data_IF_969914187081
#
_entry.id   IF_969914187081
#
_cell.length_a   1.000
_cell.length_b   1.000
_cell.length_c   1.000
_cell.angle_alpha   90.00
_cell.angle_beta   90.00
_cell.angle_gamma   90.00
#
_symmetry.space_group_name_H-M   'P 1'
#
loop_
_entity.id
_entity.type
_entity.pdbx_description
1 polymer ?
#
# COMPACT_ATOMS: atom_id res chain seq x y z
N UNK A 1 -11.81 7.43 -20.38
CA UNK A 1 -12.97 7.40 -19.53
C UNK A 1 -12.22 6.52 -18.62
N UNK A 2 -12.08 6.86 -17.18
CA UNK A 2 -11.90 6.18 -16.05
C UNK A 2 -13.05 5.32 -15.81
N UNK A 3 -12.71 4.20 -15.24
CA UNK A 3 -14.13 2.92 -15.00
C UNK A 3 -14.19 3.67 -13.60
N UNK A 4 -15.48 3.43 -12.96
CA UNK A 4 -15.86 3.55 -11.35
C UNK A 4 -15.53 2.35 -10.89
N UNK A 5 -15.20 2.70 -9.77
CA UNK A 5 -14.48 1.36 -8.73
C UNK A 5 -15.38 1.94 -7.56
N UNK A 6 -15.66 0.54 -6.54
CA UNK A 6 -16.77 0.72 -5.46
C UNK A 6 -15.68 1.66 -4.35
N UNK A 7 -16.30 2.06 -3.55
CA UNK A 7 -16.00 3.06 -2.54
C UNK A 7 -14.54 2.41 -1.31
N UNK A 8 -14.90 1.21 -0.99
CA UNK A 8 -13.97 0.12 -0.22
C UNK A 8 -13.04 -0.92 -1.06
N UNK A 9 -12.79 -0.17 -2.22
CA UNK A 9 -12.02 -0.63 -2.93
C UNK A 9 -11.98 -2.32 -3.67
N UNK A 10 -13.39 -3.12 -3.13
CA UNK A 10 -13.67 -4.04 -4.06
C UNK A 10 -13.49 -4.61 -5.03
N UNK A 11 -13.45 -3.52 -5.83
CA UNK A 11 -13.26 -3.87 -7.35
C UNK A 11 -11.50 -4.30 -7.69
N UNK A 12 -10.66 -3.90 -7.10
CA UNK A 12 -9.39 -4.48 -6.79
C UNK A 12 -9.29 -5.52 -6.14
N UNK A 13 -9.81 -6.26 -5.24
CA UNK A 13 -10.30 -7.50 -4.85
C UNK A 13 -10.02 -8.74 -6.27
N UNK A 14 -8.71 -9.41 -5.67
CA UNK A 14 -8.61 -10.69 -6.73
C UNK A 14 -8.74 -12.05 -5.94
N UNK A 15 -8.59 -12.12 -4.80
CA UNK A 15 -8.83 -13.65 -4.30
C UNK A 15 -8.77 -13.00 -2.41
N UNK A 16 -10.13 -13.79 -2.11
CA UNK A 16 -11.14 -14.57 -2.48
C UNK A 16 -12.12 -13.06 -3.17
N UNK A 17 -12.96 -13.33 -4.16
CA UNK A 17 -13.68 -12.21 -4.71
C UNK A 17 -14.93 -12.08 -3.49
N UNK A 18 -15.59 -10.78 -3.40
CA UNK A 18 -16.67 -10.62 -3.02
C UNK A 18 -16.25 -9.91 -1.26
N UNK A 19 -14.97 -10.44 -0.79
CA UNK A 19 -14.61 -9.52 0.16
C UNK A 19 -14.04 -8.05 0.21
N UNK A 20 -14.16 -7.85 1.49
CA UNK A 20 -13.10 -6.34 1.54
C UNK A 20 -11.68 -6.28 1.17
N UNK A 21 -11.05 -5.22 0.76
CA UNK A 21 -9.65 -5.21 0.67
C UNK A 21 -8.46 -6.00 1.96
N UNK A 22 -9.42 -5.15 3.21
CA UNK A 22 -8.80 -6.47 4.88
C UNK A 22 -8.62 -7.44 4.69
N UNK A 23 -9.56 -8.06 4.27
CA UNK A 23 -9.65 -9.79 4.23
C UNK A 23 -9.15 -10.43 3.09
N UNK A 24 -8.97 -10.13 1.83
CA UNK A 24 -8.70 -10.52 0.64
C UNK A 24 -7.04 -10.94 0.79
N UNK A 25 -6.87 -12.03 0.49
CA UNK A 25 -5.44 -12.62 0.29
C UNK A 25 -4.54 -11.93 -1.10
N UNK A 26 -5.72 -11.56 -1.75
CA UNK A 26 -4.28 -10.85 -3.03
C UNK A 26 -5.67 -9.70 -3.32
N UNK A 27 -5.34 -8.38 -3.67
CA UNK A 27 -5.80 -7.51 -4.33
C UNK A 27 -4.55 -6.76 -5.81
N UNK A 28 -5.31 -6.35 -6.65
CA UNK A 28 -4.95 -5.52 -7.55
C UNK A 28 -4.10 -4.59 -7.15
N UNK A 29 -2.47 -4.30 -7.94
CA UNK A 29 -1.65 -3.12 -7.30
C UNK A 29 -1.40 -2.81 -8.82
N UNK A 30 -2.24 -3.05 -9.68
CA UNK A 30 -1.40 -2.35 -11.33
C UNK A 30 -2.02 -0.55 -11.00
N UNK A 31 -0.74 -0.30 -11.68
CA UNK A 31 -0.74 1.69 -11.12
C UNK A 31 -0.71 1.91 -12.24
N UNK A 32 -0.85 1.24 -13.65
CA UNK A 32 -0.93 1.94 -14.87
C UNK A 32 -2.19 2.94 -15.18
N UNK A 33 -2.91 1.81 -14.31
CA UNK A 33 -4.77 2.92 -15.04
C UNK A 33 -5.30 2.96 -13.28
N UNK A 34 -6.05 3.95 -13.04
CA UNK A 34 -6.64 4.20 -11.76
C UNK A 34 -8.12 4.31 -11.91
N UNK A 35 -8.72 3.52 -11.60
CA UNK A 35 -10.13 4.00 -11.49
C UNK A 35 -10.93 5.62 -11.02
N UNK A 36 -11.88 6.03 -11.15
CA UNK A 36 -12.59 7.45 -10.73
C UNK A 36 -12.46 7.66 -9.72
N UNK A 37 -12.55 6.71 -8.80
CA UNK A 37 -12.44 6.64 -7.57
C UNK A 37 -11.06 6.55 -6.75
N UNK A 38 -10.37 6.61 -7.43
CA UNK A 38 -8.94 6.39 -6.45
C UNK A 38 -8.18 7.42 -6.81
N UNK A 39 -7.44 7.77 -5.72
CA UNK A 39 -6.25 8.58 -5.51
C UNK A 39 -4.66 7.68 -5.98
N UNK A 40 -4.41 7.97 -6.72
CA UNK A 40 -2.36 7.62 -6.92
C UNK A 40 -1.07 8.24 -6.11
N UNK A 41 -1.30 7.42 -5.73
CA UNK A 41 0.11 8.17 -4.26
C UNK A 41 1.57 7.44 -4.82
N UNK A 42 2.20 8.44 -5.34
CA UNK A 42 3.74 8.31 -4.71
C UNK A 42 4.27 7.86 -3.50
N UNK A 43 4.96 6.65 -3.06
CA UNK A 43 5.31 6.35 -1.71
C UNK A 43 6.58 6.73 -1.53
N UNK A 44 6.99 7.57 -0.63
CA UNK A 44 8.51 7.66 0.02
C UNK A 44 9.04 6.80 1.04
N UNK A 45 8.42 6.71 2.12
CA UNK A 45 8.33 5.78 2.82
C UNK A 45 7.00 4.95 3.76
N UNK A 46 7.35 3.88 4.61
CA UNK A 46 6.40 3.02 4.68
C UNK A 46 6.94 2.83 6.21
N UNK A 47 5.80 2.74 7.13
CA UNK A 47 5.88 2.55 8.64
C UNK A 47 5.46 1.01 8.75
N UNK A 48 5.89 0.41 9.03
CA UNK A 48 5.27 -1.05 9.32
C UNK A 48 4.96 -0.67 10.81
N UNK A 49 3.72 -2.01 10.97
CA UNK A 49 3.51 -1.81 12.07
C UNK A 49 4.44 -3.15 13.07
N UNK A 50 4.97 -2.62 14.60
CA UNK A 50 5.64 -3.12 14.81
C UNK A 50 5.33 -4.87 15.06
N UNK A 51 4.77 -4.92 15.16
CA UNK A 51 4.17 -6.67 15.35
C UNK A 51 4.62 -7.56 14.28
N UNK A 52 4.20 -6.40 12.95
CA UNK A 52 4.38 -6.99 11.82
C UNK A 52 5.70 -7.25 11.49
N UNK A 53 6.49 -5.70 11.56
CA UNK A 53 7.98 -5.73 11.79
C UNK A 53 8.98 -6.82 11.96
N UNK A 54 8.36 -6.75 13.47
CA UNK A 54 9.49 -8.09 14.63
C UNK A 54 9.43 -9.39 13.78
N UNK A 55 8.19 -10.00 13.55
CA UNK A 55 8.11 -11.37 13.05
C UNK A 55 8.83 -11.24 11.57
N UNK A 56 8.55 -10.26 11.10
CA UNK A 56 9.59 -10.18 9.79
C UNK A 56 11.12 -9.93 9.80
N UNK A 57 11.08 -9.69 11.32
CA UNK A 57 12.99 -9.37 11.79
C UNK A 57 13.54 -10.38 12.05
N UNK A 58 12.56 -11.35 12.66
CA UNK A 58 12.71 -12.40 13.51
C UNK A 58 12.82 -13.81 12.61
N UNK A 59 12.02 -13.82 11.62
CA UNK A 59 12.09 -14.59 10.31
C UNK A 59 13.57 -14.25 9.57
N UNK A 60 13.55 -13.39 9.53
CA UNK A 60 15.06 -13.10 9.01
C UNK A 60 16.31 -13.15 9.27
N UNK A 61 16.39 -13.23 11.01
CA UNK A 61 17.34 -13.34 11.45
C UNK A 61 18.23 -11.60 12.12
N UNK A 62 17.60 -10.96 11.67
CA UNK A 62 17.29 -9.59 11.61
C UNK A 62 18.88 -8.95 10.68
N UNK A 63 18.48 -9.50 9.53
CA UNK A 63 19.61 -9.14 8.13
C UNK A 63 18.83 -8.29 7.27
N UNK A 64 18.81 -6.82 7.41
CA UNK A 64 18.47 -6.21 6.72
C UNK A 64 17.66 -6.79 5.00
N UNK A 65 19.32 -7.33 4.82
CA UNK A 65 18.61 -7.24 2.92
C UNK A 65 17.33 -8.54 3.04
N UNK A 66 17.49 -9.31 3.95
CA UNK A 66 16.41 -10.77 3.70
C UNK A 66 15.02 -10.10 4.19
N UNK A 67 14.93 -9.19 5.06
CA UNK A 67 13.88 -8.00 5.86
C UNK A 67 13.44 -7.44 3.76
N UNK A 68 13.58 -6.85 3.30
CA UNK A 68 13.73 -6.36 2.22
C UNK A 68 13.45 -6.90 1.31
N UNK A 69 14.27 -8.07 1.34
CA UNK A 69 13.30 -9.20 0.31
C UNK A 69 12.16 -9.42 0.70
N UNK A 70 11.97 -10.14 1.65
CA UNK A 70 10.32 -10.68 2.31
C UNK A 70 9.04 -9.22 1.82
N UNK A 71 9.52 -8.46 2.61
CA UNK A 71 8.60 -7.49 2.02
C UNK A 71 8.58 -7.20 0.21
N UNK A 72 9.56 -7.17 -0.01
CA UNK A 72 9.35 -7.47 -1.51
C UNK A 72 8.25 -8.22 -1.90
N UNK A 73 8.39 -9.75 -1.80
CA UNK A 73 7.69 -10.69 -2.17
C UNK A 73 6.48 -10.91 -1.36
N UNK A 74 6.14 -10.07 -0.32
CA UNK A 74 4.77 -9.89 0.45
C UNK A 74 3.60 -9.00 -0.62
N UNK A 75 4.59 -8.12 -1.16
CA UNK A 75 3.75 -7.51 -1.44
C UNK A 75 3.43 -7.65 -3.17
N UNK A 76 4.82 -8.00 -3.62
CA UNK A 76 4.68 -8.83 -5.38
C UNK A 76 3.16 -9.79 -5.18
N UNK A 77 3.36 -10.46 -4.34
CA UNK A 77 2.48 -11.86 -3.83
C UNK A 77 0.97 -11.55 -3.98
N UNK A 78 0.41 -9.94 -2.82
CA UNK A 78 -0.58 -10.19 -2.29
C UNK A 78 -1.03 -8.88 -3.13
N UNK A 79 -0.15 -8.01 -3.42
CA UNK A 79 -0.64 -7.14 -3.84
C UNK A 79 -0.49 -5.49 -3.26
N UNK A 80 -0.31 -5.43 -1.48
CA UNK A 80 -0.53 -4.68 -0.36
C UNK A 80 0.59 -5.76 0.40
N UNK A 81 0.46 -4.47 1.42
CA UNK A 81 1.39 -4.98 2.50
C UNK A 81 0.84 -5.46 3.49
N UNK A 82 0.77 -6.78 3.89
CA UNK A 82 0.13 -7.62 4.84
C UNK A 82 0.44 -8.49 5.14
N UNK A 83 1.46 -8.51 6.81
CA UNK A 83 1.67 -9.86 7.07
C UNK A 83 0.87 -11.36 6.87
N UNK A 84 1.54 -12.09 6.33
CA UNK A 84 0.49 -13.22 6.40
C UNK A 84 0.65 -14.03 7.73
N UNK A 85 1.64 -13.59 8.64
CA UNK A 85 1.52 -14.38 9.96
C UNK A 85 0.51 -13.44 11.13
N UNK A 86 0.53 -12.37 10.98
CA UNK A 86 0.44 -11.52 12.04
C UNK A 86 -1.27 -10.57 11.17
N UNK A 87 -1.28 -10.27 9.87
CA UNK A 87 -2.47 -10.08 9.50
C UNK A 87 -2.42 -8.67 9.45
N UNK A 88 -1.22 -7.90 10.05
CA UNK A 88 -1.10 -6.54 10.36
C UNK A 88 -0.10 -6.02 9.21
N UNK A 89 -0.19 -4.30 8.69
CA UNK A 89 0.03 -3.89 7.76
C UNK A 89 0.82 -2.65 8.07
N UNK A 90 0.55 -1.42 8.51
CA UNK A 90 1.63 -0.15 8.74
C UNK A 90 0.29 0.81 7.78
N UNK A 91 1.45 1.82 7.92
CA UNK A 91 0.89 3.43 7.00
C UNK A 91 2.36 3.69 5.96
N UNK A 92 1.62 4.84 5.39
CA UNK A 92 2.55 5.38 4.41
C UNK A 92 2.82 7.15 4.60
N UNK A 93 4.00 7.18 3.64
CA UNK A 93 4.20 8.67 3.68
C UNK A 93 4.55 9.07 2.28
N UNK A 94 3.82 10.13 1.77
CA UNK A 94 4.16 10.46 0.29
C UNK A 94 3.61 11.57 -0.13
N UNK A 95 3.40 11.75 -1.69
CA UNK A 95 2.77 12.77 -2.57
C UNK A 95 1.40 12.40 -2.88
N UNK A 96 0.65 12.92 -3.46
CA UNK A 96 -0.53 12.95 -4.50
C UNK A 96 0.02 13.07 -5.73
N UNK A 97 -0.04 12.05 -6.77
CA UNK A 97 0.50 11.74 -7.99
C UNK A 97 -0.46 11.94 -8.81
N UNK A 98 -1.24 11.25 -9.03
CA UNK A 98 -3.18 11.70 -9.52
C UNK A 98 -4.65 11.30 -9.01
N UNK A 99 -5.54 12.17 -9.16
CA UNK A 99 -6.57 11.76 -8.62
C UNK A 99 -7.90 11.24 -9.59
N UNK A 100 -8.58 10.63 -8.76
CA UNK A 100 -9.61 10.19 -10.43
C UNK A 100 -10.36 11.16 -10.50
N UNK A 101 -11.07 10.47 -11.78
CA UNK A 101 -12.39 12.02 -12.56
C UNK A 101 -13.54 12.69 -11.16
N UNK A 102 -13.83 11.58 -10.61
CA UNK A 102 -15.11 11.76 -9.57
C UNK A 102 -14.64 12.22 -8.60
N UNK A 103 -13.66 12.54 -8.68
CA UNK A 103 -13.39 12.93 -7.25
C UNK A 103 -12.39 14.46 -7.18
N UNK A 104 -12.62 15.11 -8.66
CA UNK A 104 -11.82 16.10 -8.81
C UNK A 104 -12.98 17.03 -8.37
N UNK A 105 -12.37 18.17 -7.79
CA UNK A 105 -13.25 19.45 -6.96
C UNK A 105 -14.12 19.27 -5.82
N UNK A 106 -13.96 17.52 -5.25
CA UNK A 106 -14.88 17.12 -4.74
C UNK A 106 -13.96 16.46 -3.08
N UNK A 107 -12.70 17.04 -3.20
CA UNK A 107 -11.90 16.20 -2.09
C UNK A 107 -10.71 17.77 -2.11
N UNK A 108 -10.09 18.12 -1.03
CA UNK A 108 -9.28 18.83 -0.57
C UNK A 108 -8.08 18.63 -1.09
N UNK A 109 -7.79 17.72 -1.70
CA UNK A 109 -6.18 17.12 -2.54
C UNK A 109 -6.14 17.58 -3.59
N UNK A 110 -4.75 18.20 -3.98
CA UNK A 110 -4.77 18.30 -5.19
C UNK A 110 -3.12 17.68 -5.74
N UNK A 111 -2.93 17.12 -6.82
CA UNK A 111 -1.44 16.50 -7.56
C UNK A 111 -0.07 17.35 -6.69
N UNK A 112 0.73 16.46 -6.35
CA UNK A 112 1.72 17.18 -5.35
C UNK A 112 1.52 17.32 -3.97
N UNK A 113 0.57 17.69 -3.19
CA UNK A 113 0.64 17.28 -2.30
C UNK A 113 1.09 16.27 -0.96
N UNK A 114 2.23 16.57 -0.46
CA UNK A 114 2.46 15.43 1.37
C UNK A 114 1.19 14.72 1.67
N UNK A 115 1.44 13.30 1.65
CA UNK A 115 0.29 13.20 2.55
C UNK A 115 0.58 11.93 3.08
N UNK A 116 0.04 11.99 4.84
CA UNK A 116 0.64 10.51 5.54
C UNK A 116 -0.82 9.43 5.21
N UNK A 117 -0.86 8.66 5.03
CA UNK A 117 -1.96 7.49 5.12
C UNK A 117 -2.34 6.97 6.32
N UNK A 118 -3.33 6.96 7.23
CA UNK A 118 -3.54 6.54 8.59
C UNK A 118 -4.32 5.00 7.93
N UNK A 119 -4.95 5.23 6.75
CA UNK A 119 -5.10 3.70 6.29
C UNK A 119 -4.47 3.02 6.23
N UNK A 120 -4.55 1.66 6.81
CA UNK A 120 -3.37 0.16 6.98
C UNK A 120 -3.13 -0.16 5.66
N UNK A 121 -1.62 -0.71 5.36
CA UNK A 121 -1.35 -0.86 4.05
C UNK A 121 -1.89 -2.36 3.86
N UNK A 122 -2.58 -3.06 5.15
CA UNK A 122 -3.26 -4.03 4.75
C UNK A 122 -4.13 -4.36 4.10
N UNK A 123 -4.98 -2.73 3.51
CA UNK A 123 -5.86 -3.00 2.74
C UNK A 123 -5.85 -1.87 1.69
N UNK A 124 -4.46 -1.82 1.48
CA UNK A 124 -4.16 -0.41 0.41
C UNK A 124 -3.38 -1.28 -0.95
N UNK A 125 -3.50 -1.48 -2.11
CA UNK A 125 -3.37 -1.53 -3.23
C UNK A 125 -1.36 -0.53 -2.95
N UNK A 126 -0.45 -1.53 -2.89
CA UNK A 126 1.10 -0.96 -2.76
C UNK A 126 1.56 -1.82 -3.84
N UNK A 127 2.65 -1.39 -4.81
CA UNK A 127 3.67 -1.97 -5.42
C UNK A 127 4.62 -1.04 -5.27
N UNK A 128 5.85 -1.80 -5.22
CA UNK A 128 6.81 -1.43 -4.53
C UNK A 128 8.11 -1.76 -5.68
N UNK A 129 9.08 -0.27 -6.16
CA UNK A 129 9.68 -0.44 -7.18
C UNK A 129 11.23 -1.25 -7.04
N UNK A 130 11.94 -0.09 -5.78
CA UNK A 130 13.00 -0.38 -5.03
C UNK A 130 12.77 0.00 -3.73
N UNK A 131 13.72 -0.53 -2.76
CA UNK A 131 13.57 -0.43 -1.08
C UNK A 131 14.99 0.04 -0.94
N UNK A 132 15.26 1.35 -0.40
CA UNK A 132 16.18 2.03 -0.61
C UNK A 132 16.46 1.97 1.14
N UNK A 133 15.92 1.82 2.19
CA UNK A 133 16.70 1.59 3.49
C UNK A 133 15.51 0.99 4.59
N UNK A 134 16.93 0.19 5.15
CA UNK A 134 15.43 -0.19 6.19
C UNK A 134 16.06 0.37 7.85
N UNK A 135 15.53 0.67 8.29
CA UNK A 135 15.27 1.72 9.83
C UNK A 135 14.40 0.73 10.72
N UNK A 136 15.44 -0.53 11.53
CA UNK A 136 14.71 -1.39 12.44
C UNK A 136 14.56 -0.85 13.45
N UNK A 137 14.80 0.11 13.78
CA UNK A 137 14.86 1.15 15.33
C UNK A 137 13.92 1.75 15.13
N UNK A 138 12.84 2.08 14.30
CA UNK A 138 11.93 2.89 14.54
C UNK A 138 10.53 2.44 13.15
N UNK A 139 10.69 0.96 12.74
CA UNK A 139 9.65 -0.18 11.65
C UNK A 139 9.76 1.15 10.59
N UNK A 140 10.55 1.57 10.30
CA UNK A 140 10.46 2.39 8.68
C UNK A 140 11.25 1.74 7.48
N UNK A 141 10.56 1.72 6.34
CA UNK A 141 11.23 1.25 4.78
C UNK A 141 11.46 2.36 4.08
N UNK A 142 12.32 2.89 3.58
CA UNK A 142 12.61 4.18 2.84
C UNK A 142 12.50 3.69 1.38
N UNK A 143 11.35 4.11 0.36
CA UNK A 143 11.15 2.95 -1.10
C UNK A 143 10.87 3.70 -1.97
N UNK A 144 11.23 3.20 -3.07
CA UNK A 144 10.47 3.85 -4.47
C UNK A 144 9.06 3.11 -4.94
N UNK A 145 7.93 3.45 -4.56
CA UNK A 145 6.43 2.97 -4.60
C UNK A 145 5.83 3.58 -4.85
N UNK A 146 4.58 3.23 -5.01
CA UNK A 146 3.18 3.35 -5.74
C UNK A 146 1.87 3.32 -4.69
N UNK A 147 0.82 3.90 -4.22
CA UNK A 147 -0.20 3.06 -3.54
C UNK A 147 -1.45 3.89 -4.48
N UNK A 148 -2.35 3.31 -3.84
CA UNK A 148 -3.66 3.55 -4.01
C UNK A 148 -4.67 3.86 -2.51
N UNK A 149 -5.59 4.74 -2.37
CA UNK A 149 -6.54 5.28 -1.76
C UNK A 149 -8.03 5.56 -2.41
N UNK A 150 -8.56 5.38 -1.79
CA UNK A 150 -10.40 4.86 -2.42
C UNK A 150 -10.61 6.11 -1.74
N UNK A 151 -11.76 6.44 -2.68
CA UNK A 151 -12.53 7.52 -1.93
C UNK A 151 -14.22 7.67 -2.25
N UNK A 152 -15.36 7.76 -2.25
CA UNK A 152 -16.16 7.68 -2.31
C UNK A 152 -17.11 9.56 -3.08
#
# INVERSE_FOLDING_TARGET
MQKKGNKYGTHRVIEPKGVLTQAAQKIDNNMDEIYSNEILCNVTALNIDSASFTQISDACGGDETKIGEMIMGIVAERGKQQNPVTGSGGMFMGNVAKIGDDLKGKIDLKEGDKIVSLVSLSLTPLKISKIKAIHKEIDRVDVEAQAILFES
#
